data_IF_257837475409
#
_entry.id   IF_257837475409
#
_cell.length_a   1.000
_cell.length_b   1.000
_cell.length_c   1.000
_cell.angle_alpha   90.00
_cell.angle_beta   90.00
_cell.angle_gamma   90.00
#
_symmetry.space_group_name_H-M   'P 1'
#
loop_
_entity.id
_entity.type
_entity.pdbx_description
1 polymer ?
#
# COMPACT_ATOMS: atom_id res chain seq x y z
N UNK A 1 -7.08 -20.82 9.03
CA UNK A 1 -6.76 -19.84 8.64
C UNK A 1 -6.32 -18.53 9.45
N UNK A 2 -5.90 -17.30 8.94
CA UNK A 2 -5.98 -16.03 9.83
C UNK A 2 -6.65 -15.12 9.65
N UNK A 3 -6.81 -14.35 10.39
CA UNK A 3 -8.22 -13.35 10.46
C UNK A 3 -8.29 -12.19 9.01
N UNK A 4 -6.86 -11.87 8.64
CA UNK A 4 -6.73 -11.49 7.67
C UNK A 4 -6.83 -11.64 6.32
N UNK A 5 -6.69 -13.28 6.08
CA UNK A 5 -7.51 -13.52 4.84
C UNK A 5 -8.68 -13.37 4.50
N UNK A 6 -9.75 -13.18 5.54
CA UNK A 6 -11.06 -12.97 5.18
C UNK A 6 -11.16 -11.42 5.29
N UNK A 7 -10.62 -10.51 5.21
CA UNK A 7 -10.51 -8.87 4.76
C UNK A 7 -10.34 -9.19 3.43
N UNK A 8 -11.87 -8.25 3.00
CA UNK A 8 -11.26 -7.68 1.79
C UNK A 8 -10.07 -6.90 1.61
N UNK A 9 -9.80 -5.65 2.73
CA UNK A 9 -9.07 -4.68 2.54
C UNK A 9 -7.65 -5.27 2.56
N UNK A 10 -7.57 -6.66 2.82
CA UNK A 10 -5.83 -7.15 3.05
C UNK A 10 -5.90 -7.56 1.61
N UNK A 11 -6.77 -8.43 0.46
CA UNK A 11 -6.66 -8.54 -0.52
C UNK A 11 -6.64 -7.57 -1.39
N UNK A 12 -7.33 -6.69 -1.46
CA UNK A 12 -6.88 -5.27 -2.17
C UNK A 12 -5.89 -4.64 -1.99
N UNK A 13 -5.17 -5.03 -0.90
CA UNK A 13 -3.48 -4.24 -0.24
C UNK A 13 -2.60 -5.16 -0.85
N UNK A 14 -2.48 -6.58 -0.91
CA UNK A 14 -2.02 -7.09 -1.34
C UNK A 14 -2.09 -7.05 -2.92
N UNK A 15 -3.44 -6.79 -3.52
CA UNK A 15 -2.86 -6.52 -5.14
C UNK A 15 -2.20 -5.41 -5.73
N UNK A 16 -2.40 -3.99 -4.54
CA UNK A 16 -1.75 -3.06 -4.43
C UNK A 16 -0.45 -3.45 -4.49
N UNK A 17 0.50 -3.73 -3.79
CA UNK A 17 1.67 -4.33 -3.55
C UNK A 17 2.19 -4.68 -4.40
N UNK A 18 1.47 -5.75 -5.58
CA UNK A 18 1.84 -6.92 -6.43
C UNK A 18 2.15 -6.03 -7.52
N UNK A 19 1.14 -5.22 -8.12
CA UNK A 19 1.13 -3.87 -8.52
C UNK A 19 2.58 -2.99 -8.60
N UNK A 20 3.03 -2.51 -7.40
CA UNK A 20 4.29 -1.82 -7.07
C UNK A 20 5.33 -2.94 -7.26
N UNK A 21 5.33 -4.09 -7.15
CA UNK A 21 6.53 -4.81 -7.29
C UNK A 21 6.54 -4.66 -9.06
N UNK A 22 5.81 -5.75 -9.77
CA UNK A 22 5.72 -5.68 -10.89
C UNK A 22 6.44 -4.49 -11.93
N UNK A 23 5.44 -3.08 -11.77
CA UNK A 23 6.34 -1.75 -11.60
C UNK A 23 7.81 -1.43 -11.46
N UNK A 24 8.31 -1.72 -10.18
CA UNK A 24 9.75 -1.52 -10.11
C UNK A 24 10.79 -2.63 -10.65
N UNK A 25 10.30 -3.75 -11.18
CA UNK A 25 10.63 -5.15 -11.67
C UNK A 25 11.18 -4.34 -13.23
N UNK A 26 10.61 -3.51 -13.66
CA UNK A 26 11.15 -3.08 -15.08
C UNK A 26 11.87 -1.77 -14.83
N UNK A 27 12.58 -1.36 -13.61
CA UNK A 27 13.07 -0.26 -13.58
C UNK A 27 15.05 -0.81 -14.00
N UNK A 28 15.62 -0.17 -14.36
CA UNK A 28 16.95 0.16 -14.73
C UNK A 28 17.85 -0.55 -12.86
N UNK A 29 19.10 -1.10 -13.11
CA UNK A 29 19.45 -1.68 -11.67
C UNK A 29 19.92 -0.10 -10.77
N UNK A 30 20.23 0.70 -11.43
CA UNK A 30 19.83 2.11 -10.79
C UNK A 30 19.54 2.58 -9.78
N UNK A 31 17.90 2.66 -10.30
CA UNK A 31 16.49 3.11 -10.10
C UNK A 31 15.80 1.68 -9.02
N UNK A 32 16.55 0.43 -9.30
CA UNK A 32 15.81 -0.19 -8.71
C UNK A 32 16.16 -0.62 -7.46
N UNK A 33 17.79 -0.71 -7.09
CA UNK A 33 18.36 -0.41 -5.68
C UNK A 33 18.29 0.62 -4.89
N UNK A 34 17.60 1.77 -5.76
CA UNK A 34 17.36 2.97 -4.73
C UNK A 34 15.76 3.25 -5.02
N UNK A 35 15.40 3.93 -5.91
CA UNK A 35 13.43 4.62 -5.53
C UNK A 35 12.78 2.90 -5.52
N UNK A 36 13.19 1.79 -6.48
CA UNK A 36 12.28 1.00 -6.37
C UNK A 36 12.54 0.49 -4.95
N UNK A 37 13.43 0.19 -4.81
CA UNK A 37 13.69 -0.38 -2.94
C UNK A 37 12.93 0.21 -2.01
N UNK A 38 12.46 1.49 -2.01
CA UNK A 38 11.50 2.55 -1.26
C UNK A 38 10.36 2.24 -1.39
N UNK A 39 10.36 2.31 -3.34
CA UNK A 39 8.80 1.79 -3.34
C UNK A 39 8.43 0.39 -2.77
N UNK A 40 9.15 -0.30 -2.90
CA UNK A 40 8.66 -2.04 -2.74
C UNK A 40 8.24 -1.86 -1.30
N UNK A 41 9.11 -1.17 -0.32
CA UNK A 41 9.18 -1.30 1.25
C UNK A 41 7.71 -1.07 1.22
N UNK A 42 7.43 0.60 0.78
CA UNK A 42 6.30 1.22 1.50
C UNK A 42 5.16 0.46 0.24
N UNK A 43 5.21 0.24 -0.36
CA UNK A 43 4.05 -0.95 -1.26
C UNK A 43 3.54 -2.19 -0.66
N UNK A 44 4.45 -2.60 0.54
CA UNK A 44 4.09 -3.89 1.05
C UNK A 44 3.65 -3.67 2.39
N UNK A 45 3.54 -2.52 2.80
CA UNK A 45 3.47 -2.32 4.35
C UNK A 45 1.90 -2.37 4.38
N UNK A 46 0.94 -1.50 3.50
CA UNK A 46 -0.51 -1.59 4.01
C UNK A 46 -1.06 -2.95 3.94
N UNK A 47 -0.43 -4.05 3.48
CA UNK A 47 -0.89 -5.55 3.59
C UNK A 47 -0.39 -6.20 4.73
N UNK A 48 0.74 -5.72 5.25
CA UNK A 48 1.74 -5.90 5.92
C UNK A 48 1.36 -5.56 7.39
N UNK A 49 1.04 -4.23 7.68
CA UNK A 49 0.38 -3.48 8.63
C UNK A 49 -1.24 -3.49 9.08
N UNK A 50 -2.22 -4.08 7.37
CA UNK A 50 -3.58 -4.74 8.01
C UNK A 50 -3.50 -6.12 8.81
N UNK A 51 -2.20 -6.77 8.33
CA UNK A 51 -2.41 -8.56 8.82
C UNK A 51 -2.22 -8.78 10.61
N UNK A 52 -1.15 -7.75 10.85
CA UNK A 52 -0.69 -7.22 11.87
C UNK A 52 -1.74 -6.84 12.66
N UNK A 53 -2.11 -6.04 12.50
CA UNK A 53 -3.81 -5.26 13.17
C UNK A 53 -4.62 -6.34 13.58
N UNK A 54 -4.79 -7.30 12.27
CA UNK A 54 -6.10 -8.26 12.74
C UNK A 54 -5.68 -8.91 13.65
N UNK A 55 -4.63 -9.17 14.07
CA UNK A 55 -3.98 -10.02 15.21
C UNK A 55 -4.14 -9.21 16.46
N UNK A 56 -3.97 -7.83 16.55
CA UNK A 56 -4.21 -7.82 17.79
C UNK A 56 -5.69 -8.13 18.73
N UNK A 57 -5.39 -7.94 20.03
CA UNK A 57 -6.53 -8.13 20.79
C UNK A 57 -7.46 -7.15 20.81
N UNK A 58 -7.12 -5.90 20.76
CA UNK A 58 -7.65 -4.61 20.83
C UNK A 58 -7.84 -3.90 20.02
N UNK A 59 -9.22 -3.26 19.78
CA UNK A 59 -9.84 -2.49 18.12
C UNK A 59 -9.12 -1.46 18.16
N UNK A 60 -8.64 -0.47 18.98
CA UNK A 60 -7.22 0.18 19.32
C UNK A 60 -6.06 0.33 18.36
N UNK A 61 -5.68 -0.76 18.98
CA UNK A 61 -4.28 -1.05 18.14
C UNK A 61 -4.43 -1.84 16.91
N UNK A 62 -5.79 -2.19 16.76
CA UNK A 62 -6.02 -2.57 15.23
C UNK A 62 -6.13 -1.15 14.08
N UNK A 63 -6.76 -0.15 14.79
CA UNK A 63 -7.18 1.10 13.98
C UNK A 63 -5.61 1.43 14.04
N UNK A 64 -4.82 1.70 14.52
CA UNK A 64 -3.23 1.89 14.53
C UNK A 64 -2.26 1.39 13.93
N UNK A 65 -2.43 0.33 13.62
CA UNK A 65 -2.18 -0.59 12.21
C UNK A 65 -3.03 -0.12 11.08
N UNK A 66 -3.90 0.43 11.05
CA UNK A 66 -4.64 0.64 9.90
C UNK A 66 -4.29 2.32 9.62
N UNK A 67 -3.79 3.12 10.74
CA UNK A 67 -3.37 4.39 10.12
C UNK A 67 -1.83 4.34 9.66
N UNK A 68 -1.00 3.30 10.05
CA UNK A 68 -0.04 3.09 9.66
C UNK A 68 0.20 2.57 8.06
N UNK A 69 -1.21 1.74 7.57
CA UNK A 69 -1.20 1.72 6.28
C UNK A 69 -1.73 2.42 5.36
N UNK A 70 -2.62 3.03 5.97
CA UNK A 70 -3.36 4.21 5.03
C UNK A 70 -1.96 5.21 4.97
N UNK A 71 -0.78 5.48 5.71
CA UNK A 71 -0.03 6.84 5.65
C UNK A 71 1.25 5.82 4.57
N UNK A 72 1.44 4.37 4.74
CA UNK A 72 2.35 3.99 3.54
C UNK A 72 1.71 4.06 2.14
N UNK A 73 0.62 3.76 2.48
CA UNK A 73 -0.23 3.90 0.64
C UNK A 73 0.54 5.57 0.20
N UNK A 74 0.12 6.47 1.17
CA UNK A 74 0.21 7.78 0.72
C UNK A 74 2.39 7.87 0.92
N UNK A 75 3.07 7.07 0.96
CA UNK A 75 4.48 7.43 0.87
C UNK A 75 4.69 7.08 -0.46
N UNK A 76 3.82 5.79 -0.71
CA UNK A 76 3.86 5.08 -1.99
C UNK A 76 3.51 6.05 -3.19
N UNK A 77 2.74 6.79 -3.11
CA UNK A 77 2.08 7.34 -4.46
C UNK A 77 3.44 8.52 -4.32
N UNK A 78 3.62 9.20 -3.66
CA UNK A 78 4.28 9.73 -3.32
C UNK A 78 5.94 10.07 -3.90
N UNK A 79 6.05 9.02 -3.96
CA UNK A 79 7.16 7.69 -4.22
C UNK A 79 6.83 7.64 -5.82
N UNK A 80 5.88 7.37 -6.37
CA UNK A 80 5.13 7.33 -7.79
C UNK A 80 5.73 8.49 -8.38
N UNK A 81 5.13 10.02 -7.72
CA UNK A 81 5.25 11.17 -8.19
C UNK A 81 6.06 11.44 -8.31
N UNK A 82 7.30 11.28 -7.69
CA UNK A 82 9.07 11.43 -7.74
C UNK A 82 9.04 10.60 -9.27
N UNK A 83 8.63 9.24 -9.27
CA UNK A 83 9.33 8.55 -10.73
C UNK A 83 8.88 9.21 -11.78
N UNK A 84 7.48 9.27 -11.62
CA UNK A 84 6.52 10.50 -12.95
C UNK A 84 7.46 11.56 -13.17
N UNK A 85 7.62 12.40 -12.52
CA UNK A 85 8.55 13.65 -12.47
C UNK A 85 9.92 13.18 -13.37
N UNK A 86 10.48 12.42 -12.99
CA UNK A 86 11.72 11.82 -13.39
C UNK A 86 11.66 11.08 -14.83
N UNK A 87 10.48 11.04 -15.24
CA UNK A 87 10.18 10.20 -16.32
C UNK A 87 11.10 8.56 -16.49
N UNK A 88 10.41 7.66 -15.42
CA UNK A 88 11.02 6.72 -14.91
C UNK A 88 9.53 5.74 -14.82
N UNK A 89 8.03 6.23 -15.05
CA UNK A 89 7.04 5.67 -15.11
C UNK A 89 6.23 6.03 -16.53
N UNK A 90 5.39 5.61 -16.97
CA UNK A 90 4.59 6.16 -18.51
C UNK A 90 3.34 6.63 -17.36
N UNK A 91 2.93 7.30 -18.42
CA UNK A 91 1.59 8.61 -17.26
C UNK A 91 0.39 7.88 -17.16
N UNK A 92 -0.04 6.49 -18.04
CA UNK A 92 -1.05 5.67 -18.18
C UNK A 92 -0.97 5.25 -16.95
N UNK A 93 0.31 4.49 -16.45
CA UNK A 93 0.32 3.46 -15.36
C UNK A 93 0.33 4.48 -14.02
N UNK A 94 1.21 5.39 -14.26
CA UNK A 94 1.25 6.22 -13.30
C UNK A 94 -0.09 6.87 -12.51
N UNK A 95 -0.87 6.96 -13.35
CA UNK A 95 -2.32 7.75 -13.06
C UNK A 95 -3.09 6.38 -12.63
N UNK A 96 -2.75 4.89 -13.21
CA UNK A 96 -3.80 3.72 -12.85
C UNK A 96 -3.21 3.43 -11.50
N UNK A 97 -1.75 3.61 -10.76
CA UNK A 97 -1.57 3.17 -9.41
C UNK A 97 -2.11 4.35 -8.55
N UNK A 98 -2.06 5.60 -8.87
CA UNK A 98 -2.43 6.80 -8.23
C UNK A 98 -4.09 6.37 -7.50
N UNK A 99 -4.87 6.01 -8.66
CA UNK A 99 -6.23 5.86 -8.16
C UNK A 99 -6.54 4.04 -7.88
N UNK A 100 -5.90 3.44 -7.56
CA UNK A 100 -5.97 1.99 -6.69
C UNK A 100 -5.40 2.13 -5.57
N UNK A 101 -4.30 3.45 -5.32
CA UNK A 101 -3.86 4.08 -4.29
C UNK A 101 -5.17 5.06 -3.57
N UNK A 102 -5.63 5.74 -4.03
CA UNK A 102 -6.76 6.30 -3.71
C UNK A 102 -8.18 5.56 -3.18
N UNK A 103 -8.27 4.68 -3.78
CA UNK A 103 -9.18 3.66 -3.77
C UNK A 103 -9.22 3.02 -2.41
N UNK A 104 -7.90 2.11 -2.29
CA UNK A 104 -7.49 1.35 -1.41
C UNK A 104 -7.43 2.10 -0.04
N UNK A 105 -6.68 3.42 0.20
CA UNK A 105 -7.04 4.10 1.14
C UNK A 105 -8.19 4.44 1.59
N UNK A 106 -9.30 4.86 0.89
CA UNK A 106 -10.64 4.92 1.33
C UNK A 106 -11.07 3.80 1.84
N UNK A 107 -10.87 2.59 1.54
CA UNK A 107 -11.40 1.27 1.83
C UNK A 107 -11.03 1.32 3.34
N UNK A 108 -9.72 1.10 3.33
CA UNK A 108 -9.12 1.30 4.52
C UNK A 108 -9.76 2.16 5.60
N UNK A 109 -9.89 2.88 5.31
CA UNK A 109 -10.44 4.08 6.36
C UNK A 109 -11.72 3.83 6.59
N UNK A 110 -12.77 3.11 5.82
CA UNK A 110 -14.13 2.80 5.67
C UNK A 110 -14.08 1.98 7.07
N UNK A 111 -13.16 0.52 6.66
CA UNK A 111 -13.20 -0.11 7.61
C UNK A 111 -12.87 0.07 8.85
N UNK A 112 -12.08 1.01 8.94
CA UNK A 112 -11.30 1.50 10.22
C UNK A 112 -12.41 2.09 11.10
N UNK A 113 -13.38 2.74 10.18
CA UNK A 113 -14.38 3.66 11.22
C UNK A 113 -15.63 2.03 11.74
N UNK A 114 -15.66 1.36 11.48
CA UNK A 114 -16.35 -0.20 12.13
C UNK A 114 -15.06 -1.04 13.17
N UNK A 115 -14.48 0.18 13.29
CA UNK A 115 -13.88 -0.79 15.00
C UNK A 115 -14.07 0.36 15.83
N UNK A 116 -15.30 0.58 16.71
CA UNK A 116 -15.44 0.96 17.30
C UNK A 116 -14.95 1.47 18.64
N UNK A 117 -14.71 2.11 19.12
CA UNK A 117 -14.10 2.02 20.80
C UNK A 117 -15.17 1.40 21.55
#
# INVERSE_FOLDING_TARGET
MFRFETLNIWHDAVAFAVKIFDYTETLSNEYKFSIGSQLNRSGLSPSNNIAEGSGSESAKDFRNFLNIAVRSVYETISGLTVAYKKQLITEELYRKLYQDGETLSKRIRKFRQTLSP
#
